data_IF_838723047814
#
_entry.id   IF_838723047814
#
_cell.length_a   1.000
_cell.length_b   1.000
_cell.length_c   1.000
_cell.angle_alpha   90.00
_cell.angle_beta   90.00
_cell.angle_gamma   90.00
#
_symmetry.space_group_name_H-M   'P 1'
#
loop_
_entity.id
_entity.type
_entity.pdbx_description
1 polymer ?
#
# COMPACT_ATOMS: atom_id res chain seq x y z
N UNK A 1 44.67 -35.31 -55.42
CA UNK A 1 44.83 -35.92 -56.52
C UNK A 1 43.99 -37.56 -56.94
N UNK A 2 42.86 -37.48 -57.71
CA UNK A 2 42.54 -38.88 -58.40
C UNK A 2 41.12 -38.28 -58.97
N UNK A 3 40.97 -38.07 -59.72
CA UNK A 3 39.61 -37.84 -60.67
C UNK A 3 39.10 -38.99 -60.96
N UNK A 4 37.70 -39.66 -61.03
CA UNK A 4 36.99 -40.53 -61.53
C UNK A 4 35.80 -40.50 -61.98
N UNK A 5 35.18 -39.32 -63.18
CA UNK A 5 34.08 -39.58 -63.94
C UNK A 5 33.47 -41.36 -64.12
N UNK A 6 32.15 -41.52 -64.49
CA UNK A 6 31.18 -41.12 -64.82
C UNK A 6 30.17 -42.10 -64.75
N UNK A 7 28.66 -41.83 -64.79
CA UNK A 7 27.33 -41.96 -65.80
C UNK A 7 26.11 -42.17 -65.46
N UNK A 8 25.97 -41.17 -66.63
CA UNK A 8 24.29 -40.38 -66.60
C UNK A 8 23.59 -41.93 -66.76
N UNK A 9 22.44 -41.68 -66.55
CA UNK A 9 21.17 -42.10 -67.06
C UNK A 9 19.86 -41.52 -66.60
N UNK A 10 18.88 -41.74 -67.59
CA UNK A 10 17.66 -40.51 -67.51
C UNK A 10 16.51 -41.75 -67.46
N UNK A 11 15.67 -41.88 -67.05
CA UNK A 11 14.01 -42.41 -67.11
C UNK A 11 13.34 -41.11 -65.50
N UNK A 12 12.98 -40.25 -66.10
CA UNK A 12 11.28 -40.60 -67.01
C UNK A 12 10.70 -41.34 -67.04
N UNK A 13 9.47 -40.87 -65.85
CA UNK A 13 8.71 -41.61 -65.46
C UNK A 13 7.43 -40.30 -64.38
N UNK A 14 6.13 -40.86 -65.39
CA UNK A 14 5.30 -39.65 -64.90
C UNK A 14 4.36 -39.65 -63.76
N UNK A 15 3.70 -38.31 -63.69
CA UNK A 15 3.14 -38.00 -62.43
C UNK A 15 1.82 -38.57 -61.92
N UNK A 16 2.13 -38.59 -60.72
CA UNK A 16 0.67 -38.96 -59.95
C UNK A 16 0.46 -37.61 -59.26
N UNK A 17 -0.29 -36.33 -59.46
CA UNK A 17 -0.64 -35.72 -58.33
C UNK A 17 -1.91 -35.86 -57.38
N UNK A 18 -1.58 -36.30 -56.07
CA UNK A 18 -2.23 -36.66 -55.53
C UNK A 18 -3.17 -35.32 -54.64
N UNK A 19 -3.78 -34.77 -55.30
CA UNK A 19 -4.77 -33.45 -55.04
C UNK A 19 -5.30 -33.85 -53.61
N UNK A 20 -4.86 -33.59 -52.06
CA UNK A 20 -4.87 -33.61 -51.11
C UNK A 20 -5.93 -32.56 -51.02
N UNK A 21 -7.32 -32.46 -51.46
CA UNK A 21 -8.19 -31.67 -50.82
C UNK A 21 -7.87 -31.45 -49.16
N UNK A 22 -7.10 -30.38 -48.59
CA UNK A 22 -7.11 -30.30 -47.25
C UNK A 22 -8.51 -29.32 -47.28
N UNK A 23 -9.64 -29.31 -46.08
CA UNK A 23 -10.43 -28.99 -46.24
C UNK A 23 -9.80 -27.36 -45.41
N UNK A 24 -10.34 -26.00 -45.74
CA UNK A 24 -9.68 -24.88 -44.85
C UNK A 24 -10.71 -25.51 -43.61
N UNK A 25 -10.01 -25.73 -42.42
CA UNK A 25 -10.37 -25.73 -41.06
C UNK A 25 -10.20 -24.37 -40.86
N UNK A 26 -11.37 -23.48 -40.74
CA UNK A 26 -11.31 -22.44 -40.09
C UNK A 26 -11.33 -22.45 -38.46
N UNK A 27 -10.25 -22.22 -38.39
CA UNK A 27 -9.20 -22.20 -36.76
C UNK A 27 -10.04 -20.77 -36.26
N UNK A 28 -11.47 -21.14 -35.84
CA UNK A 28 -12.36 -19.96 -34.90
C UNK A 28 -11.25 -19.87 -33.93
N UNK A 29 -10.69 -18.19 -34.07
CA UNK A 29 -10.20 -17.82 -33.14
C UNK A 29 -11.10 -17.46 -32.03
N UNK A 30 -10.86 -18.49 -30.60
CA UNK A 30 -11.25 -18.25 -29.38
C UNK A 30 -10.62 -17.01 -29.23
N UNK A 31 -12.03 -16.03 -29.26
CA UNK A 31 -11.69 -14.46 -28.47
C UNK A 31 -11.34 -14.92 -26.99
N UNK A 32 -10.31 -14.89 -26.47
CA UNK A 32 -9.47 -14.88 -24.88
C UNK A 32 -10.79 -14.05 -24.57
N UNK A 33 -11.36 -14.98 -23.76
CA UNK A 33 -12.53 -14.84 -22.95
C UNK A 33 -11.69 -13.80 -21.70
N UNK A 34 -12.17 -12.72 -21.46
CA UNK A 34 -11.97 -11.32 -20.58
C UNK A 34 -11.60 -12.21 -19.19
N UNK A 35 -10.75 -12.33 -18.47
CA UNK A 35 -10.67 -12.90 -17.07
C UNK A 35 -11.44 -11.64 -16.54
N UNK A 36 -12.51 -12.32 -15.85
CA UNK A 36 -13.66 -11.69 -15.29
C UNK A 36 -12.58 -12.17 -13.74
N UNK A 37 -11.68 -10.80 -13.56
CA UNK A 37 -11.64 -10.79 -11.99
C UNK A 37 -12.87 -10.82 -11.24
N UNK A 38 -12.74 -12.31 -10.87
CA UNK A 38 -13.64 -12.42 -9.67
C UNK A 38 -13.01 -11.24 -8.21
N UNK A 39 -14.01 -10.15 -8.30
CA UNK A 39 -13.91 -9.66 -7.05
C UNK A 39 -13.24 -10.72 -6.51
N UNK A 40 -12.02 -10.32 -5.47
CA UNK A 40 -12.02 -11.83 -4.19
C UNK A 40 -12.51 -11.02 -3.13
N UNK A 41 -14.13 -11.27 -3.50
CA UNK A 41 -14.14 -11.47 -1.81
C UNK A 41 -14.09 -11.47 -0.71
N UNK A 42 -13.17 -10.52 -0.40
CA UNK A 42 -12.59 -11.21 1.26
C UNK A 42 -13.62 -11.43 2.22
N UNK A 43 -13.77 -13.13 2.45
CA UNK A 43 -14.42 -13.50 3.29
C UNK A 43 -14.65 -12.59 4.55
N UNK A 44 -15.47 -11.73 4.51
CA UNK A 44 -15.47 -10.95 5.75
C UNK A 44 -15.54 -11.95 6.96
N UNK A 45 -14.12 -12.23 7.50
CA UNK A 45 -14.09 -13.51 8.85
C UNK A 45 -14.73 -12.04 9.38
N UNK A 46 -16.28 -12.94 9.84
CA UNK A 46 -16.39 -12.25 11.11
C UNK A 46 -15.57 -12.54 12.60
N UNK A 47 -15.24 -11.31 12.63
CA UNK A 47 -14.41 -10.50 13.20
C UNK A 47 -15.29 -10.67 14.72
N UNK A 48 -15.43 -10.82 15.53
CA UNK A 48 -16.24 -11.72 16.82
C UNK A 48 -15.85 -10.57 17.79
N UNK A 49 -16.82 -9.67 18.13
CA UNK A 49 -16.59 -8.25 18.58
C UNK A 49 -16.04 -8.74 20.26
N UNK A 50 -15.36 -7.91 20.47
CA UNK A 50 -14.51 -7.44 22.19
C UNK A 50 -15.45 -6.77 22.70
N UNK A 51 -15.54 -7.07 23.82
CA UNK A 51 -16.43 -6.23 25.05
C UNK A 51 -15.80 -5.00 25.08
N UNK A 52 -16.42 -3.42 25.17
CA UNK A 52 -16.17 -2.27 25.39
C UNK A 52 -15.86 -2.06 26.43
N UNK A 53 -14.51 -1.87 26.93
CA UNK A 53 -14.20 -1.23 28.32
C UNK A 53 -14.80 -0.29 28.97
N UNK A 54 -15.17 -0.34 30.29
CA UNK A 54 -15.54 0.91 30.88
C UNK A 54 -14.88 2.62 30.39
N UNK A 55 -15.73 4.00 29.95
CA UNK A 55 -15.09 4.93 29.88
C UNK A 55 -14.03 5.35 31.02
N UNK A 56 -13.37 6.09 30.76
CA UNK A 56 -12.61 6.75 32.02
C UNK A 56 -13.65 7.24 33.00
N UNK A 57 -13.58 7.70 34.32
CA UNK A 57 -14.80 8.51 34.97
C UNK A 57 -14.77 9.74 34.80
N UNK A 58 -13.65 10.60 34.24
CA UNK A 58 -13.48 11.84 33.69
C UNK A 58 -13.36 12.01 32.52
N UNK A 59 -14.24 12.43 31.48
CA UNK A 59 -14.12 12.03 30.14
C UNK A 59 -13.65 14.04 29.84
N UNK A 60 -11.86 14.17 29.14
CA UNK A 60 -11.65 15.40 28.93
C UNK A 60 -12.51 16.07 28.20
N UNK A 61 -12.86 17.71 28.20
CA UNK A 61 -13.27 18.17 26.95
C UNK A 61 -12.53 18.01 25.37
N UNK A 62 -12.98 18.05 24.37
CA UNK A 62 -12.34 18.07 23.40
C UNK A 62 -10.62 18.80 22.59
N UNK A 63 -9.45 18.36 22.74
CA UNK A 63 -8.37 19.26 22.25
C UNK A 63 -8.18 19.14 21.02
N UNK A 64 -7.38 19.71 20.27
CA UNK A 64 -6.96 19.93 18.85
C UNK A 64 -5.57 19.83 19.43
N UNK A 65 -4.94 18.33 18.49
CA UNK A 65 -3.78 17.96 18.36
C UNK A 65 -2.74 19.07 18.15
N UNK A 66 -1.50 19.45 18.72
CA UNK A 66 -0.75 20.36 18.44
C UNK A 66 0.33 19.77 17.41
N UNK A 67 0.42 20.37 15.80
CA UNK A 67 1.37 19.12 15.03
C UNK A 67 2.54 19.65 15.13
N UNK A 68 3.11 20.73 16.24
CA UNK A 68 4.79 20.93 16.41
C UNK A 68 5.14 19.49 17.08
N UNK A 69 4.28 18.92 18.15
CA UNK A 69 4.61 17.57 18.76
C UNK A 69 4.58 16.36 18.04
N UNK A 70 4.03 16.64 16.87
CA UNK A 70 3.82 15.26 15.85
C UNK A 70 4.90 14.91 15.26
N UNK A 71 5.89 13.87 15.10
CA UNK A 71 7.41 13.51 14.04
C UNK A 71 6.80 12.38 13.52
N UNK A 72 7.53 12.12 12.94
CA UNK A 72 7.92 11.47 11.69
C UNK A 72 6.91 11.38 10.61
N UNK A 73 6.16 12.69 10.20
CA UNK A 73 5.20 13.12 9.21
C UNK A 73 5.67 12.41 7.59
N UNK A 74 6.96 12.53 7.58
CA UNK A 74 7.46 11.90 6.12
C UNK A 74 9.09 10.77 6.42
N UNK A 75 8.46 9.38 5.87
CA UNK A 75 9.05 8.41 6.81
C UNK A 75 10.05 8.16 6.18
N UNK A 76 11.79 8.23 6.86
CA UNK A 76 12.91 7.97 6.28
C UNK A 76 13.22 6.45 6.00
N UNK A 77 14.11 5.78 5.38
CA UNK A 77 14.68 4.88 4.70
C UNK A 77 14.39 4.09 5.54
N UNK A 78 14.84 3.57 7.37
CA UNK A 78 14.96 2.85 8.38
C UNK A 78 13.41 2.39 9.16
N UNK A 79 12.38 3.65 8.61
CA UNK A 79 11.19 3.68 9.88
C UNK A 79 10.47 2.31 9.41
N UNK A 80 9.58 2.01 10.71
CA UNK A 80 8.76 0.60 10.83
C UNK A 80 7.46 1.25 10.22
N UNK A 81 7.41 1.55 9.28
CA UNK A 81 5.65 1.73 8.69
C UNK A 81 4.72 0.48 8.93
N UNK A 82 5.09 -0.88 9.30
CA UNK A 82 3.86 -1.60 9.38
C UNK A 82 3.38 -2.18 8.45
N UNK A 83 2.08 -2.40 8.17
CA UNK A 83 1.28 -2.68 6.92
C UNK A 83 0.48 -2.18 6.97
N UNK A 84 0.18 -1.05 7.31
CA UNK A 84 -0.74 -0.17 6.83
C UNK A 84 -0.81 1.11 8.03
N UNK A 85 -2.18 1.77 8.23
CA UNK A 85 -2.43 3.06 9.28
C UNK A 85 -3.63 3.51 9.55
N UNK A 86 -3.49 3.77 10.51
CA UNK A 86 -4.80 3.91 11.34
C UNK A 86 -5.77 5.72 10.90
N UNK A 87 -6.48 5.69 10.68
CA UNK A 87 -6.97 7.08 10.02
C UNK A 87 -8.69 7.10 10.30
N UNK A 88 -9.06 8.41 9.65
CA UNK A 88 -10.80 8.40 9.99
C UNK A 88 -11.62 7.74 8.49
N UNK A 89 -12.33 7.00 9.23
CA UNK A 89 -12.76 5.99 7.45
C UNK A 89 -13.53 6.88 6.80
N UNK A 90 -14.13 7.91 6.21
CA UNK A 90 -14.48 8.98 5.93
C UNK A 90 -13.71 10.37 5.40
N UNK A 91 -13.02 10.65 4.62
CA UNK A 91 -12.05 11.56 4.13
C UNK A 91 -12.23 12.27 2.73
N UNK A 92 -13.90 12.31 2.78
CA UNK A 92 -14.02 13.27 1.79
C UNK A 92 -14.29 15.09 1.96
N UNK A 93 -14.30 15.00 3.06
CA UNK A 93 -14.10 16.86 3.42
C UNK A 93 -12.54 16.71 3.28
N UNK A 94 -11.44 16.31 2.89
CA UNK A 94 -10.51 16.45 2.46
C UNK A 94 -10.18 16.29 1.01
N UNK A 95 -10.88 15.72 0.41
CA UNK A 95 -10.97 15.88 -1.55
C UNK A 95 -11.07 17.14 -1.75
N UNK A 96 -12.00 17.90 -0.89
CA UNK A 96 -12.11 19.40 -1.50
C UNK A 96 -11.34 20.54 -1.87
N UNK A 97 -10.82 20.79 -3.00
CA UNK A 97 -9.82 21.46 -3.13
C UNK A 97 -10.42 22.88 -2.36
N UNK A 98 -11.53 23.94 -2.37
CA UNK A 98 -11.74 25.07 -1.93
C UNK A 98 -11.60 24.94 -0.39
N UNK A 99 -12.17 24.02 0.21
CA UNK A 99 -12.42 23.80 1.65
C UNK A 99 -11.56 22.60 3.05
N UNK A 100 -10.46 21.72 1.75
CA UNK A 100 -9.78 21.09 2.94
C UNK A 100 -9.16 21.76 4.41
N UNK A 101 -8.95 22.95 3.78
CA UNK A 101 -8.00 23.74 4.95
C UNK A 101 -8.95 23.92 6.41
N UNK A 102 -10.36 23.94 6.17
CA UNK A 102 -11.31 24.16 7.23
C UNK A 102 -11.98 22.80 7.55
N UNK A 103 -11.27 21.75 7.02
CA UNK A 103 -12.41 20.06 7.74
C UNK A 103 -11.38 19.88 9.14
N UNK A 104 -12.85 19.59 9.79
CA UNK A 104 -12.49 18.75 10.77
C UNK A 104 -11.43 17.70 10.86
N UNK A 105 -11.41 16.96 9.92
CA UNK A 105 -10.56 16.15 10.07
C UNK A 105 -9.09 16.44 9.50
N UNK A 106 -8.66 17.60 9.38
CA UNK A 106 -7.14 18.20 8.67
C UNK A 106 -5.94 17.77 9.15
N UNK A 107 -4.70 17.35 9.21
CA UNK A 107 -3.62 17.07 9.96
C UNK A 107 -4.30 15.37 11.01
N UNK A 108 -3.75 16.09 11.97
CA UNK A 108 -4.18 15.33 13.30
C UNK A 108 -5.66 15.46 13.74
N UNK A 109 -6.66 16.30 13.40
CA UNK A 109 -7.53 17.30 14.21
C UNK A 109 -8.77 16.05 14.33
N UNK A 110 -8.96 15.21 13.30
CA UNK A 110 -9.88 14.04 13.33
C UNK A 110 -10.10 13.60 15.18
N UNK A 111 -8.85 13.47 15.96
CA UNK A 111 -8.62 12.94 17.12
C UNK A 111 -9.59 13.16 17.96
N UNK A 112 -10.35 14.61 17.33
CA UNK A 112 -11.52 15.06 18.71
C UNK A 112 -12.73 14.53 18.44
N UNK A 113 -13.01 13.31 17.43
CA UNK A 113 -14.17 12.77 17.14
C UNK A 113 -13.68 11.28 17.81
N UNK A 114 -12.49 11.27 18.01
CA UNK A 114 -12.00 9.33 18.55
C UNK A 114 -12.23 9.34 19.56
N UNK A 115 -13.04 7.85 19.97
CA UNK A 115 -13.17 7.26 20.95
C UNK A 115 -12.49 5.38 20.87
N UNK A 116 -10.82 5.57 21.35
CA UNK A 116 -10.66 3.91 20.98
C UNK A 116 -9.60 3.37 22.26
N UNK A 117 -10.34 2.42 22.65
CA UNK A 117 -9.92 1.62 23.98
C UNK A 117 -8.79 0.72 23.53
N UNK A 118 -7.52 1.23 24.34
CA UNK A 118 -5.92 0.82 23.68
C UNK A 118 -5.80 -0.17 24.79
N UNK A 119 -4.62 -1.29 24.68
CA UNK A 119 -4.24 -2.17 25.64
C UNK A 119 -3.27 -2.60 25.05
N UNK A 120 -2.64 -3.48 26.64
CA UNK A 120 -0.76 -3.91 26.35
C UNK A 120 -0.64 -5.30 25.14
N UNK A 121 -1.68 -5.88 25.33
CA UNK A 121 -1.70 -7.08 24.65
C UNK A 121 -3.20 -7.32 24.52
N UNK A 122 -3.13 -8.36 22.68
CA UNK A 122 -4.51 -9.13 22.57
C UNK A 122 -5.25 -9.85 23.63
N UNK A 123 -6.33 -9.37 23.88
CA UNK A 123 -7.08 -9.95 24.72
C UNK A 123 -6.87 -9.68 26.08
N UNK A 124 -5.46 -8.83 26.67
CA UNK A 124 -5.12 -8.77 27.83
C UNK A 124 -5.70 -7.72 28.39
N UNK A 125 -5.52 -6.84 29.39
CA UNK A 125 -5.73 -5.47 30.25
C UNK A 125 -5.75 -4.34 29.46
N UNK A 126 -7.13 -3.86 29.33
CA UNK A 126 -7.02 -2.55 29.15
C UNK A 126 -6.21 -1.39 29.54
N UNK A 127 -5.16 -1.04 28.82
CA UNK A 127 -4.03 0.34 29.54
C UNK A 127 -5.04 1.66 29.53
N UNK A 128 -5.92 1.85 28.67
CA UNK A 128 -6.29 3.19 28.57
C UNK A 128 -6.83 3.59 27.07
N UNK A 129 -7.58 4.85 27.21
CA UNK A 129 -8.27 5.42 25.81
C UNK A 129 -7.74 6.36 24.90
N UNK A 130 -7.44 6.46 23.48
CA UNK A 130 -7.19 7.12 22.96
C UNK A 130 -8.65 7.95 22.62
N UNK A 131 -8.91 9.21 23.47
CA UNK A 131 -10.20 9.66 23.28
C UNK A 131 -10.05 11.22 23.11
N UNK A 132 -10.76 12.02 22.59
CA UNK A 132 -11.30 13.62 21.96
C UNK A 132 -9.80 14.10 22.38
N UNK A 133 -8.88 13.79 21.10
CA UNK A 133 -7.54 14.62 21.31
C UNK A 133 -6.50 14.57 22.31
N UNK A 134 -7.02 13.10 23.18
CA UNK A 134 -6.36 12.87 24.33
C UNK A 134 -5.96 11.75 24.87
N UNK A 135 -4.99 11.37 24.89
CA UNK A 135 -4.24 10.14 25.35
C UNK A 135 -4.75 9.93 27.08
N UNK A 136 -5.42 8.87 27.61
CA UNK A 136 -6.02 8.95 28.75
C UNK A 136 -5.64 7.11 29.39
N UNK A 137 -4.32 7.16 30.14
CA UNK A 137 -4.28 6.13 30.61
C UNK A 137 -4.78 5.74 32.03
N UNK A 138 -5.48 4.50 31.96
CA UNK A 138 -6.01 3.98 33.36
C UNK A 138 -5.07 4.26 34.40
N UNK A 139 -5.73 5.40 35.63
CA UNK A 139 -5.31 5.94 36.70
C UNK A 139 -4.10 6.90 36.82
N UNK A 140 -3.97 7.61 35.80
CA UNK A 140 -2.87 8.95 35.11
C UNK A 140 -4.01 9.64 34.50
N UNK A 141 -2.94 11.11 34.56
CA UNK A 141 -3.74 12.63 34.08
C UNK A 141 -3.05 12.11 32.86
N UNK A 142 -4.94 12.88 32.31
CA UNK A 142 -4.71 12.66 30.49
C UNK A 142 -3.66 13.42 30.04
N UNK A 143 -3.01 13.02 28.89
CA UNK A 143 -2.09 13.84 28.02
C UNK A 143 -2.72 14.23 26.34
N UNK A 144 -2.23 15.59 26.58
CA UNK A 144 -2.78 15.92 25.20
C UNK A 144 -1.57 16.12 23.83
N UNK A 145 -2.19 14.78 23.07
CA UNK A 145 -1.75 14.64 21.73
C UNK A 145 -0.95 15.93 20.87
N UNK A 146 0.38 15.77 21.07
CA UNK A 146 1.13 16.87 20.48
C UNK A 146 1.69 17.94 21.29
N UNK A 147 0.69 18.07 22.20
CA UNK A 147 1.10 19.38 23.58
C UNK A 147 1.59 19.28 24.57
N UNK A 148 1.30 18.04 25.39
CA UNK A 148 1.80 17.84 26.34
C UNK A 148 3.13 16.36 26.27
N UNK A 149 2.74 15.92 24.84
CA UNK A 149 3.92 14.96 24.58
C UNK A 149 4.25 14.13 23.21
N UNK A 150 5.42 14.05 22.89
CA UNK A 150 5.23 13.91 21.19
C UNK A 150 4.71 12.72 21.17
N UNK A 151 4.03 12.55 19.71
CA UNK A 151 3.36 11.21 18.56
C UNK A 151 4.24 11.18 17.99
N UNK A 152 4.25 10.08 17.10
CA UNK A 152 4.42 9.64 16.19
C UNK A 152 3.37 9.58 14.90
N UNK A 153 3.07 10.21 14.22
CA UNK A 153 1.96 10.10 13.09
C UNK A 153 2.66 9.96 11.85
N UNK A 154 2.45 9.62 10.23
CA UNK A 154 2.54 9.28 9.13
C UNK A 154 1.35 10.40 8.53
N UNK A 155 2.37 11.37 7.54
CA UNK A 155 1.96 12.10 6.26
C UNK A 155 1.23 11.04 4.94
N UNK A 156 -0.06 10.33 5.04
CA UNK A 156 -0.83 9.80 4.03
C UNK A 156 -1.80 10.41 3.06
N UNK A 157 -1.38 11.93 3.19
CA UNK A 157 -2.22 12.81 2.19
C UNK A 157 -1.74 14.17 2.54
N UNK A 158 -2.50 14.80 1.71
CA UNK A 158 -1.85 16.51 1.82
C UNK A 158 -2.35 17.00 3.20
N UNK A 159 -3.25 16.96 3.28
CA UNK A 159 -3.49 17.38 4.68
C UNK A 159 -4.17 16.25 5.94
N UNK A 160 -3.61 14.91 5.65
CA UNK A 160 -4.02 13.58 6.82
C UNK A 160 -2.61 13.24 7.56
N UNK A 161 -2.58 12.88 8.60
CA UNK A 161 -1.53 12.18 9.74
C UNK A 161 -2.56 11.31 10.19
N UNK A 162 -2.30 10.37 9.94
CA UNK A 162 -2.46 9.22 10.64
C UNK A 162 -1.03 7.84 11.31
N UNK A 163 -1.60 6.91 12.22
CA UNK A 163 -0.94 6.01 12.58
C UNK A 163 -0.11 4.92 12.10
N UNK A 164 0.77 4.55 11.86
CA UNK A 164 1.45 3.32 11.36
C UNK A 164 0.70 2.40 12.32
N UNK A 165 0.15 0.88 11.30
CA UNK A 165 -0.51 0.10 11.98
C UNK A 165 0.53 -1.18 11.51
N UNK A 166 1.29 -1.52 12.83
CA UNK A 166 2.78 -2.41 12.74
C UNK A 166 2.02 -3.65 12.17
N UNK A 167 1.03 -4.48 12.39
CA UNK A 167 0.03 -5.40 12.38
C UNK A 167 -1.01 -5.83 12.60
N UNK A 168 -1.61 -6.64 12.24
CA UNK A 168 -3.25 -7.21 12.23
C UNK A 168 -3.68 -8.81 12.13
N UNK A 169 -3.90 -8.85 13.32
CA UNK A 169 -4.08 -10.55 13.31
C UNK A 169 -5.22 -10.91 12.74
N UNK A 170 -5.74 -12.35 12.47
CA UNK A 170 -6.98 -12.81 11.90
C UNK A 170 -8.06 -12.56 12.79
N UNK A 171 -7.87 -12.10 14.54
CA UNK A 171 -8.84 -11.92 15.22
C UNK A 171 -9.35 -10.98 15.37
N UNK A 172 -8.82 -10.01 14.33
CA UNK A 172 -9.45 -8.48 14.59
C UNK A 172 -8.34 -7.52 15.62
N UNK A 173 -7.67 -8.57 16.57
CA UNK A 173 -6.58 -7.53 16.95
C UNK A 173 -4.99 -6.35 16.08
N UNK A 174 -5.07 -5.66 16.15
CA UNK A 174 -3.97 -4.85 15.61
C UNK A 174 -3.44 -4.05 16.57
N UNK A 175 -2.06 -3.92 16.08
CA UNK A 175 -1.45 -3.19 16.89
C UNK A 175 -0.29 -1.55 15.95
N UNK A 176 -0.70 -0.62 16.66
CA UNK A 176 -0.05 0.50 16.10
C UNK A 176 0.64 1.39 16.93
N UNK A 177 1.89 2.23 16.60
CA UNK A 177 2.75 2.62 16.60
C UNK A 177 1.92 4.27 17.16
N UNK A 178 1.97 4.92 18.42
CA UNK A 178 1.31 6.29 18.48
C UNK A 178 2.57 6.95 19.38
N UNK A 179 3.66 6.26 19.77
CA UNK A 179 4.76 7.52 20.02
C UNK A 179 5.98 6.72 19.62
N UNK A 180 7.63 7.27 18.78
CA UNK A 180 8.39 6.36 18.44
C UNK A 180 8.69 5.74 19.31
N UNK A 181 8.66 5.22 20.42
CA UNK A 181 8.80 4.33 21.53
C UNK A 181 7.58 3.45 21.71
N UNK A 182 6.55 3.66 21.69
CA UNK A 182 5.16 3.14 22.05
C UNK A 182 3.97 2.85 21.06
N UNK A 183 3.97 1.18 21.37
CA UNK A 183 3.01 0.73 20.76
C UNK A 183 1.50 0.05 21.58
N UNK A 184 0.42 0.21 21.30
CA UNK A 184 -0.56 -0.20 21.22
C UNK A 184 -1.42 -1.18 20.65
N UNK A 185 -2.10 -1.88 21.14
CA UNK A 185 -3.48 -2.99 20.78
C UNK A 185 -4.24 -2.19 20.79
N UNK A 186 -5.22 -2.65 19.97
CA UNK A 186 -6.46 -1.88 19.47
C UNK A 186 -7.24 -2.68 18.86
N UNK A 187 -8.84 -3.07 19.08
CA UNK A 187 -9.75 -4.00 17.94
C UNK A 187 -10.34 -3.44 16.86
N UNK A 188 -10.46 -4.20 16.00
CA UNK A 188 -11.34 -3.81 14.65
C UNK A 188 -12.72 -3.45 14.86
N UNK A 189 -12.91 -3.97 16.17
CA UNK A 189 -14.82 -3.77 16.31
C UNK A 189 -14.69 -2.18 17.29
N UNK A 190 -14.00 -1.90 17.70
CA UNK A 190 -13.97 -0.24 18.40
C UNK A 190 -13.68 0.84 17.36
N UNK A 191 -13.28 0.51 16.17
CA UNK A 191 -13.23 2.00 15.41
C UNK A 191 -14.36 2.77 15.32
N UNK A 192 -15.91 2.44 15.75
CA UNK A 192 -16.71 3.05 15.74
C UNK A 192 -17.22 4.11 16.80
N UNK A 193 -16.40 3.59 17.36
CA UNK A 193 -16.82 4.19 19.10
C UNK A 193 -17.02 5.58 19.33
N UNK A 194 -16.08 6.10 18.14
CA UNK A 194 -16.43 8.10 18.80
C UNK A 194 -17.53 8.77 17.71
N UNK A 195 -17.35 9.60 17.72
CA UNK A 195 -18.19 10.24 16.77
C UNK A 195 -17.33 10.53 15.58
N UNK A 196 -15.61 10.07 15.41
CA UNK A 196 -14.87 9.75 13.94
C UNK A 196 -14.79 7.93 13.82
N UNK A 197 -15.69 7.59 12.84
CA UNK A 197 -15.72 6.47 12.63
C UNK A 197 -14.04 6.51 11.90
N UNK A 198 -13.08 5.22 12.76
CA UNK A 198 -11.96 4.92 11.77
C UNK A 198 -12.26 3.60 10.92
N UNK A 199 -10.77 3.54 10.04
CA UNK A 199 -10.34 2.15 9.86
C UNK A 199 -9.05 2.23 10.07
N UNK A 200 -8.38 1.03 9.54
CA UNK A 200 -7.33 0.67 9.22
C UNK A 200 -7.25 0.24 7.93
N UNK A 201 -6.18 1.34 7.08
CA UNK A 201 -6.05 1.31 5.68
C UNK A 201 -4.81 0.73 5.48
N UNK A 202 -4.73 -0.37 4.25
CA UNK A 202 -3.17 -1.02 4.43
C UNK A 202 -2.75 -0.58 3.39
N UNK A 203 -1.40 -0.16 3.24
CA UNK A 203 0.01 0.05 2.56
C UNK A 203 -0.81 -0.70 1.06
N UNK A 204 -0.73 -2.06 0.79
CA UNK A 204 -1.34 -2.28 -0.46
C UNK A 204 -2.33 -1.94 -1.40
N UNK A 205 -3.47 -1.48 -0.15
CA UNK A 205 -4.71 -0.81 -0.64
C UNK A 205 -4.44 0.65 -1.08
N UNK A 206 -3.40 1.20 0.06
CA UNK A 206 -3.09 2.38 -0.19
C UNK A 206 -1.86 2.74 -1.74
N UNK A 207 -1.58 2.30 -1.90
CA UNK A 207 -0.85 2.26 -2.98
C UNK A 207 -0.94 2.05 -4.40
N UNK A 208 -2.02 1.17 -4.63
CA UNK A 208 -2.42 1.17 -5.74
C UNK A 208 -3.63 1.96 -6.31
N UNK A 209 -4.03 3.23 -5.39
CA UNK A 209 -5.23 4.10 -5.64
C UNK A 209 -4.38 5.11 -5.48
N UNK A 210 -3.30 5.43 -4.94
CA UNK A 210 -2.16 6.60 -5.08
C UNK A 210 -1.89 7.14 -6.86
N UNK A 211 -1.73 8.28 -7.47
CA UNK A 211 -1.32 8.44 -8.72
C UNK A 211 0.36 7.88 -9.17
N UNK A 212 0.98 8.07 -7.78
CA UNK A 212 2.50 7.85 -8.19
C UNK A 212 2.98 7.07 -6.39
N UNK A 213 4.05 6.25 -6.37
CA UNK A 213 5.36 6.69 -5.09
C UNK A 213 6.78 6.18 -5.84
N UNK A 214 7.66 6.35 -5.07
CA UNK A 214 8.69 6.78 -5.17
C UNK A 214 9.39 5.87 -4.02
N UNK A 215 10.70 5.42 -4.71
CA UNK A 215 11.69 4.78 -3.42
C UNK A 215 12.01 5.40 -2.22
N UNK A 216 11.69 4.93 -1.19
CA UNK A 216 11.96 5.62 0.55
C UNK A 216 13.45 5.80 0.50
N UNK A 217 14.76 4.99 0.23
CA UNK A 217 15.74 4.96 -0.70
C UNK A 217 16.27 5.38 -2.15
N UNK A 218 16.27 6.74 -1.75
CA UNK A 218 16.45 7.59 -3.23
C UNK A 218 18.05 7.19 -3.72
N UNK A 219 19.22 6.47 -2.75
CA UNK A 219 19.88 6.09 -3.38
C UNK A 219 19.98 4.77 -3.97
N UNK A 220 19.00 4.37 -4.20
CA UNK A 220 19.09 2.61 -4.99
C UNK A 220 17.99 2.61 -5.90
N UNK A 221 18.62 2.06 -6.66
CA UNK A 221 17.51 1.26 -8.15
C UNK A 221 17.24 0.02 -8.03
N UNK A 222 16.22 -0.11 -8.38
CA UNK A 222 15.22 -1.61 -7.97
C UNK A 222 15.44 -2.15 -9.63
N UNK A 223 15.11 -3.98 -9.57
CA UNK A 223 15.11 -4.46 -10.96
C UNK A 223 13.87 -4.46 -11.62
N UNK A 224 12.70 -4.06 -12.31
CA UNK A 224 11.88 -4.15 -12.98
C UNK A 224 12.41 -5.54 -13.81
N UNK A 225 11.05 -6.70 -13.19
CA UNK A 225 11.03 -7.79 -13.98
C UNK A 225 9.79 -7.89 -14.99
N UNK A 226 9.78 -9.03 -15.56
CA UNK A 226 8.38 -9.63 -16.37
C UNK A 226 7.61 -10.37 -15.34
N UNK A 227 8.07 -10.82 -14.29
CA UNK A 227 7.35 -11.73 -13.35
C UNK A 227 7.47 -11.23 -12.01
N UNK A 228 6.68 -11.70 -11.19
CA UNK A 228 7.04 -11.29 -9.43
C UNK A 228 8.24 -12.41 -8.85
N UNK A 229 9.16 -12.51 -9.68
CA UNK A 229 9.98 -13.53 -9.34
C UNK A 229 11.49 -12.95 -8.89
N UNK A 230 12.18 -13.40 -7.62
CA UNK A 230 13.56 -13.05 -7.24
C UNK A 230 14.90 -13.26 -8.09
N UNK A 231 14.67 -14.30 -9.24
CA UNK A 231 15.24 -15.06 -9.60
C UNK A 231 15.23 -14.89 -11.23
N UNK A 232 13.80 -14.67 -11.82
CA UNK A 232 14.03 -13.70 -13.12
C UNK A 232 15.27 -12.96 -13.94
N UNK A 233 14.42 -13.10 -15.35
CA UNK A 233 15.22 -11.47 -15.90
C UNK A 233 15.28 -10.75 -15.08
N UNK A 234 15.88 -9.43 -15.97
CA UNK A 234 15.81 -8.27 -15.57
C UNK A 234 15.19 -7.39 -16.62
N UNK A 235 13.95 -6.95 -17.14
CA UNK A 235 14.06 -5.97 -17.98
C UNK A 235 14.97 -4.25 -18.16
N UNK A 236 14.65 -3.54 -16.68
CA UNK A 236 15.43 -2.70 -16.92
C UNK A 236 15.80 -1.92 -15.55
N UNK A 237 16.78 -1.42 -14.99
CA UNK A 237 17.07 -0.95 -13.73
C UNK A 237 15.76 0.46 -13.35
N UNK A 238 14.90 0.24 -12.55
CA UNK A 238 14.25 1.77 -12.33
C UNK A 238 15.14 2.37 -10.97
N UNK A 239 15.50 3.74 -11.68
CA UNK A 239 15.92 4.93 -10.98
C UNK A 239 15.19 5.16 -10.09
N UNK A 240 16.00 6.00 -9.04
CA UNK A 240 14.96 7.19 -7.65
C UNK A 240 13.93 7.92 -8.40
N UNK A 241 14.77 8.72 -9.26
CA UNK A 241 13.60 9.77 -9.77
C UNK A 241 12.43 9.38 -10.84
N UNK A 242 12.25 8.39 -10.85
CA UNK A 242 11.50 7.55 -12.05
C UNK A 242 10.10 7.70 -11.41
N UNK A 243 9.28 8.11 -12.39
CA UNK A 243 7.73 7.82 -12.35
C UNK A 243 7.09 6.73 -12.22
N UNK A 244 6.92 6.32 -10.96
CA UNK A 244 6.34 4.74 -10.87
C UNK A 244 4.72 5.32 -10.36
N UNK A 245 3.81 4.17 -11.49
CA UNK A 245 2.73 4.27 -11.17
C UNK A 245 2.55 2.82 -10.75
N UNK A 246 1.58 2.50 -9.19
CA UNK A 246 1.34 1.33 -9.51
C UNK A 246 0.12 0.54 -9.43
N UNK A 247 -0.26 -0.78 -10.28
CA UNK A 247 -1.28 -1.40 -10.88
C UNK A 247 -1.97 -2.15 -9.95
N UNK A 248 -1.01 -3.10 -9.31
CA UNK A 248 -1.41 -4.42 -9.01
C UNK A 248 -0.32 -4.77 -8.11
N UNK A 249 -1.15 -5.40 -6.90
CA UNK A 249 -0.07 -6.01 -5.92
C UNK A 249 0.08 -7.25 -5.44
N UNK A 250 1.21 -8.17 -5.43
CA UNK A 250 1.40 -9.53 -5.38
C UNK A 250 1.74 -9.93 -4.23
N UNK A 251 1.83 -10.32 -2.62
CA UNK A 251 2.82 -10.09 -1.77
C UNK A 251 3.32 -9.25 -1.23
N UNK A 252 4.67 -9.31 -1.65
CA UNK A 252 6.24 -8.68 -1.98
C UNK A 252 6.27 -7.74 -2.73
N UNK A 253 5.56 -8.06 -4.14
CA UNK A 253 5.65 -8.00 -5.47
C UNK A 253 4.62 -6.91 -5.61
N UNK A 254 5.02 -5.15 -6.55
CA UNK A 254 4.02 -4.81 -7.05
C UNK A 254 4.31 -4.78 -8.47
N UNK A 255 3.01 -5.00 -9.22
CA UNK A 255 2.96 -4.61 -10.60
C UNK A 255 3.02 -2.97 -10.79
N UNK A 256 4.08 -2.07 -11.80
CA UNK A 256 4.02 -0.78 -12.06
C UNK A 256 4.23 -1.07 -13.51
N UNK A 257 3.76 0.70 -13.57
CA UNK A 257 4.25 1.22 -14.81
C UNK A 257 4.72 2.23 -14.83
N UNK A 258 6.43 1.93 -14.88
CA UNK A 258 7.79 3.06 -14.70
C UNK A 258 7.79 3.97 -15.92
N UNK A 259 7.67 5.32 -15.69
CA UNK A 259 8.23 6.14 -16.66
C UNK A 259 9.94 6.28 -16.34
N UNK A 260 10.30 6.90 -17.62
CA UNK A 260 11.93 7.23 -16.85
C UNK A 260 12.71 7.67 -18.54
N UNK A 261 13.86 8.63 -18.56
CA UNK A 261 14.17 9.43 -17.35
C UNK A 261 13.02 10.84 -17.16
N UNK A 262 13.03 10.87 -16.06
CA UNK A 262 11.68 11.97 -15.17
C UNK A 262 12.82 12.84 -14.61
N UNK A 263 12.34 14.02 -13.99
CA UNK A 263 12.82 14.72 -12.74
C UNK A 263 11.64 15.55 -11.90
N UNK A 264 11.26 14.49 -10.86
CA UNK A 264 10.37 13.93 -9.91
C UNK A 264 8.89 13.69 -11.14
N UNK A 265 7.85 14.38 -10.82
CA UNK A 265 6.89 14.36 -11.94
C UNK A 265 6.76 15.09 -13.17
N UNK A 266 7.92 15.53 -13.72
CA UNK A 266 8.21 15.89 -15.18
C UNK A 266 8.88 14.83 -16.11
N UNK A 267 8.55 14.45 -17.11
CA UNK A 267 8.92 13.07 -18.05
C UNK A 267 9.91 14.56 -18.91
N UNK A 268 11.48 13.46 -19.41
CA UNK A 268 11.88 14.47 -20.16
C UNK A 268 12.28 13.43 -21.73
N UNK A 269 12.56 14.60 -22.28
CA UNK A 269 12.42 14.27 -23.56
C UNK A 269 13.59 12.88 -23.90
N UNK A 270 12.84 11.82 -24.53
CA UNK A 270 13.07 10.22 -24.87
C UNK A 270 12.78 9.19 -23.64
N UNK A 271 11.75 9.60 -22.82
CA UNK A 271 11.66 9.04 -21.56
C UNK A 271 10.50 7.81 -22.42
N UNK A 272 10.49 6.71 -21.96
CA UNK A 272 10.32 5.49 -22.08
C UNK A 272 9.44 4.83 -20.84
N UNK A 273 8.31 4.10 -21.24
CA UNK A 273 7.60 3.65 -20.33
C UNK A 273 7.33 2.06 -20.57
N UNK A 274 7.60 1.65 -18.96
CA UNK A 274 7.65 0.13 -19.33
C UNK A 274 6.62 -0.51 -17.59
N UNK A 275 5.98 -1.32 -18.48
CA UNK A 275 5.47 -2.22 -16.97
C UNK A 275 6.17 -3.39 -16.83
N UNK A 276 5.86 -3.59 -15.51
CA UNK A 276 6.44 -5.02 -15.00
C UNK A 276 6.53 -4.73 -13.36
N UNK A 277 6.91 -5.89 -13.15
CA UNK A 277 7.09 -6.25 -11.29
C UNK A 277 7.98 -5.63 -10.66
N UNK A 278 8.26 -5.03 -9.51
CA UNK A 278 9.51 -4.57 -8.60
C UNK A 278 8.89 -4.73 -7.33
N UNK A 279 10.06 -5.12 -6.27
CA UNK A 279 9.24 -5.02 -4.35
C UNK A 279 8.60 -3.32 -4.34
N UNK A 280 7.95 -3.66 -3.48
CA UNK A 280 7.79 -2.81 -2.74
C UNK A 280 8.11 -2.86 -1.37
N UNK A 281 7.83 -4.09 -0.85
CA UNK A 281 8.31 -4.92 0.21
C UNK A 281 9.38 -5.85 0.43
N UNK A 282 10.72 -5.44 1.33
CA UNK A 282 11.29 -6.00 1.82
C UNK A 282 11.13 -7.41 2.29
N UNK A 283 11.58 -9.01 1.63
CA UNK A 283 11.04 -9.91 2.24
C UNK A 283 12.01 -10.98 3.24
N UNK A 284 12.60 -9.95 3.55
CA UNK A 284 13.42 -10.56 5.62
C UNK A 284 12.61 -10.04 6.31
N UNK A 285 12.76 -8.73 6.40
CA UNK A 285 11.72 -7.83 7.44
C UNK A 285 10.10 -7.49 7.12
N UNK A 286 10.09 -7.49 5.95
CA UNK A 286 8.82 -6.76 5.56
C UNK A 286 8.60 -5.13 5.97
N UNK A 287 9.69 -4.85 5.55
CA UNK A 287 10.06 -3.10 5.41
C UNK A 287 8.94 -2.53 4.13
N UNK A 288 8.66 -1.43 4.37
CA UNK A 288 7.68 -1.05 3.09
C UNK A 288 9.57 -0.10 2.19
N UNK A 289 9.39 -0.72 1.26
CA UNK A 289 10.48 0.02 0.28
C UNK A 289 10.01 1.32 -1.17
N UNK A 290 8.62 1.55 -0.83
CA UNK A 290 8.45 2.17 -1.60
C UNK A 290 7.61 3.87 -0.40
N UNK A 291 7.08 5.05 -0.88
CA UNK A 291 6.57 6.00 -0.23
C UNK A 291 5.41 6.61 -1.14
N UNK A 292 4.61 7.19 -0.91
CA UNK A 292 4.07 8.23 -2.19
C UNK A 292 3.67 9.50 -0.83
N UNK A 293 4.68 10.64 -1.37
CA UNK A 293 4.62 11.83 -1.24
C UNK A 293 3.46 12.72 -0.95
N UNK A 294 2.73 12.97 0.32
CA UNK A 294 2.02 13.32 -0.30
C UNK A 294 1.03 14.87 -0.36
N UNK A 295 2.33 15.89 -1.13
CA UNK A 295 2.32 16.91 -2.18
C UNK A 295 1.81 16.52 -3.41
N UNK A 296 1.69 14.96 -3.60
CA UNK A 296 1.37 14.95 -5.29
C UNK A 296 2.37 15.20 -6.08
N UNK A 297 2.28 15.15 -7.85
CA UNK A 297 2.66 15.60 -8.48
C UNK A 297 1.29 15.93 -9.39
#
# INVERSE_FOLDING_TARGET
>A
MSLRRVVRHTLGWSAIAAVLLIPPALAARSEPKPLEMQPQAILAQRIDPVPVPPLPNEIPEAVVPIPEGIVGLDPDADDELGIGHLRPADISSLEDEEDWTTSPIRDANWLQGTALPIYVEPNGSHWGWLINGWLVPNGFDPIAIGRDATFLMVRTDVALLSFPVLEIREDGWFRFQYTPAGTAWAHLSHLELGSQNLLVERWEDRFVNVGWVQFRNHGISQPLRPEPSSTGPINTLVGPDSYIEAIAIDGNWMQVRVTQPTQGCTVLPGARTQEGWMRWRSEQDREILVWHPAKGC
#
